data_IF_016586038074
#
_entry.id   IF_016586038074
#
_cell.length_a   1.000
_cell.length_b   1.000
_cell.length_c   1.000
_cell.angle_alpha   90.00
_cell.angle_beta   90.00
_cell.angle_gamma   90.00
#
_symmetry.space_group_name_H-M   'P 1'
#
loop_
_entity.id
_entity.type
_entity.pdbx_description
1 polymer ?
#
# COMPACT_ATOMS: atom_id res chain seq x y z
N UNK A 1 6.71 -25.56 -15.07
CA UNK A 1 5.75 -24.57 -13.44
C UNK A 1 7.02 -23.60 -13.05
N UNK A 2 6.84 -22.56 -13.04
CA UNK A 2 7.71 -21.54 -12.69
C UNK A 2 7.37 -21.04 -11.29
N UNK A 3 7.86 -21.33 -10.42
CA UNK A 3 7.60 -21.35 -8.76
C UNK A 3 7.35 -19.84 -8.34
N UNK A 4 7.92 -18.95 -9.11
CA UNK A 4 7.52 -17.25 -8.65
C UNK A 4 6.35 -17.05 -9.07
N UNK A 5 5.49 -17.92 -9.69
CA UNK A 5 4.37 -17.24 -10.45
C UNK A 5 3.05 -17.55 -9.15
N UNK A 6 3.36 -18.39 -7.97
CA UNK A 6 2.43 -18.99 -7.19
C UNK A 6 2.95 -18.34 -5.76
N UNK A 7 4.22 -17.80 -5.52
CA UNK A 7 4.24 -16.99 -4.30
C UNK A 7 3.93 -15.15 -4.90
N UNK A 8 3.95 -14.80 -6.00
CA UNK A 8 3.37 -13.72 -6.03
C UNK A 8 2.09 -13.14 -6.36
N UNK A 9 1.45 -14.49 -6.80
CA UNK A 9 0.05 -14.51 -6.70
C UNK A 9 -0.43 -14.21 -5.39
N UNK A 10 0.08 -15.11 -4.76
CA UNK A 10 -0.42 -15.31 -3.42
C UNK A 10 -0.43 -13.68 -2.60
N UNK A 11 0.60 -13.25 -2.71
CA UNK A 11 1.20 -11.98 -2.14
C UNK A 11 0.40 -10.78 -2.54
N UNK A 12 0.12 -10.65 -4.42
CA UNK A 12 -0.62 -9.70 -5.02
C UNK A 12 -2.10 -10.12 -4.20
N UNK A 13 -2.91 -11.44 -3.79
CA UNK A 13 -3.90 -11.52 -3.67
C UNK A 13 -4.20 -10.92 -1.95
N UNK A 14 -3.10 -11.19 -0.99
CA UNK A 14 -3.04 -10.78 0.03
C UNK A 14 -3.40 -8.59 0.13
N UNK A 15 -2.27 -8.52 -0.93
CA UNK A 15 -2.08 -6.47 -1.23
C UNK A 15 -3.71 -6.27 -1.59
N UNK A 16 -4.41 -7.01 -2.60
CA UNK A 16 -5.17 -6.82 -3.26
C UNK A 16 -6.36 -6.78 -2.50
N UNK A 17 -6.83 -7.38 -1.15
CA UNK A 17 -7.31 -7.74 -0.20
C UNK A 17 -7.34 -6.50 0.72
N UNK A 18 -5.95 -5.98 0.67
CA UNK A 18 -5.63 -5.05 2.19
C UNK A 18 -6.36 -3.71 1.26
N UNK A 19 -5.92 -3.87 -0.22
CA UNK A 19 -6.22 -2.75 -1.16
C UNK A 19 -7.96 -2.39 -0.94
N UNK A 20 -8.33 -3.11 -1.40
CA UNK A 20 -9.88 -3.27 -1.01
C UNK A 20 -10.65 -2.73 0.40
N UNK A 21 -10.11 -2.96 1.38
CA UNK A 21 -10.39 -2.50 2.66
C UNK A 21 -10.13 -0.86 3.00
N UNK A 22 -8.97 -0.60 2.23
CA UNK A 22 -8.39 0.75 2.14
C UNK A 22 -9.77 1.72 1.31
N UNK A 23 -10.29 0.93 0.01
CA UNK A 23 -10.33 1.31 -1.26
C UNK A 23 -11.93 1.85 -0.67
N UNK A 24 -12.39 2.82 -0.07
CA UNK A 24 -14.25 2.78 0.68
C UNK A 24 -15.11 2.94 -0.62
N UNK A 25 -14.65 3.99 -1.34
CA UNK A 25 -15.46 3.55 -3.05
C UNK A 25 -15.21 3.06 -4.00
N UNK A 26 -14.41 1.86 -3.73
CA UNK A 26 -13.97 1.05 -5.00
C UNK A 26 -13.89 1.54 -6.39
N UNK A 27 -13.00 2.94 -6.34
CA UNK A 27 -12.38 3.14 -7.93
C UNK A 27 -11.66 2.43 -8.17
N UNK A 28 -10.37 1.69 -7.37
CA UNK A 28 -9.60 0.84 -7.02
C UNK A 28 -8.57 1.59 -7.45
N UNK A 29 -8.73 3.43 -6.63
CA UNK A 29 -7.34 4.29 -6.35
C UNK A 29 -7.65 4.44 -4.68
N UNK A 30 -6.71 4.18 -3.73
CA UNK A 30 -7.09 4.88 -2.58
C UNK A 30 -6.36 6.55 -2.66
N UNK A 31 -7.49 7.09 -2.69
CA UNK A 31 -6.95 8.27 -2.35
C UNK A 31 -6.40 9.00 -1.11
N UNK A 32 -5.37 9.94 -0.84
CA UNK A 32 -5.01 10.45 0.24
C UNK A 32 -6.23 10.91 1.01
N UNK A 33 -7.43 10.89 0.66
CA UNK A 33 -8.26 11.70 1.40
C UNK A 33 -8.83 10.37 2.47
N UNK A 34 -9.05 9.19 1.72
CA UNK A 34 -9.74 7.55 2.24
C UNK A 34 -8.41 7.45 2.85
N UNK A 35 -7.36 7.18 2.39
CA UNK A 35 -6.32 6.70 3.58
C UNK A 35 -6.32 7.44 5.05
N UNK A 36 -6.17 8.57 4.75
CA UNK A 36 -6.39 9.49 5.82
C UNK A 36 -7.56 9.12 6.94
N UNK A 37 -9.10 9.26 6.48
CA UNK A 37 -9.94 8.89 6.65
C UNK A 37 -9.58 7.50 7.66
N UNK A 38 -9.63 6.18 6.58
CA UNK A 38 -9.24 5.38 7.55
C UNK A 38 -8.46 5.21 8.32
N UNK A 39 -7.15 5.79 8.43
CA UNK A 39 -6.24 5.85 9.05
C UNK A 39 -6.94 6.81 10.51
N UNK A 40 -7.67 8.04 10.50
CA UNK A 40 -8.38 8.30 11.67
C UNK A 40 -9.02 7.45 12.10
N UNK A 41 -9.80 6.49 11.29
CA UNK A 41 -10.69 5.55 11.90
C UNK A 41 -10.19 4.58 13.03
N UNK A 42 -8.78 4.27 12.39
CA UNK A 42 -8.18 3.36 13.17
C UNK A 42 -7.31 3.76 14.38
N UNK A 43 -7.43 5.10 14.73
CA UNK A 43 -7.09 6.18 15.89
C UNK A 43 -5.51 6.68 15.57
N UNK A 44 -5.06 6.52 14.44
CA UNK A 44 -3.66 6.77 13.42
C UNK A 44 -3.82 8.35 13.66
N UNK A 45 -2.53 9.12 13.91
CA UNK A 45 -2.62 10.37 13.45
C UNK A 45 -2.12 10.77 11.94
N UNK A 46 -2.84 11.47 11.52
CA UNK A 46 -2.95 12.20 10.40
C UNK A 46 -1.35 12.37 9.80
N UNK A 47 -0.69 12.44 10.60
CA UNK A 47 1.17 13.20 10.11
C UNK A 47 1.57 11.98 9.74
N UNK A 48 0.87 10.25 10.18
CA UNK A 48 1.29 9.06 10.12
C UNK A 48 0.89 8.47 8.41
N UNK A 49 -0.55 9.34 8.11
CA UNK A 49 -1.37 9.00 6.58
C UNK A 49 -0.50 9.56 5.55
N UNK A 50 0.02 10.89 5.68
CA UNK A 50 0.72 11.63 4.94
C UNK A 50 2.63 11.10 4.99
N UNK A 51 2.70 10.53 6.04
CA UNK A 51 4.47 9.91 5.76
C UNK A 51 3.90 8.25 5.11
N UNK A 52 3.06 7.87 5.18
CA UNK A 52 2.64 6.28 4.62
C UNK A 52 2.34 6.86 3.27
N UNK A 53 1.42 7.62 2.48
CA UNK A 53 1.00 8.04 1.13
C UNK A 53 2.29 8.34 0.68
N UNK A 54 3.50 9.43 1.41
CA UNK A 54 4.70 9.77 0.42
C UNK A 54 5.27 8.33 -0.02
N UNK A 55 5.67 7.16 0.88
CA UNK A 55 5.95 5.74 0.71
C UNK A 55 5.56 4.85 -0.53
N UNK A 56 4.43 5.36 -0.66
CA UNK A 56 3.08 4.33 -1.26
C UNK A 56 2.78 4.88 -2.99
N UNK A 57 2.73 6.23 -2.83
CA UNK A 57 3.02 7.22 -4.20
C UNK A 57 4.29 7.44 -4.26
N UNK A 58 4.51 6.88 -5.19
CA UNK A 58 5.63 6.86 -5.97
C UNK A 58 5.74 7.93 -7.49
N UNK A 59 4.32 8.17 -7.47
CA UNK A 59 4.31 9.33 -9.35
C UNK A 59 3.93 10.25 -8.55
N UNK A 60 3.44 10.74 -7.27
CA UNK A 60 2.85 11.78 -6.43
C UNK A 60 1.85 12.29 -7.24
N UNK A 61 1.00 11.70 -7.52
CA UNK A 61 -0.86 11.82 -7.90
C UNK A 61 -1.68 12.38 -6.93
N UNK A 62 -0.90 11.49 -5.91
CA UNK A 62 -2.07 11.73 -3.95
C UNK A 62 -3.06 10.75 -4.38
N UNK A 63 -3.19 10.27 -5.03
CA UNK A 63 -3.94 8.33 -4.92
C UNK A 63 -2.97 7.43 -4.85
N UNK A 64 -3.02 6.21 -3.98
CA UNK A 64 -2.15 4.94 -4.11
C UNK A 64 -3.06 4.28 -5.46
N UNK A 65 -2.59 4.08 -6.35
CA UNK A 65 -3.27 2.19 -6.98
C UNK A 65 -3.04 1.16 -6.66
N UNK A 66 -3.97 0.52 -7.13
CA UNK A 66 -3.29 -1.04 -6.77
C UNK A 66 -2.11 -1.44 -7.14
N UNK A 67 -1.70 -1.49 -8.44
CA UNK A 67 -0.36 -1.58 -8.87
C UNK A 67 0.74 -0.83 -8.01
N UNK A 68 0.69 0.35 -7.85
CA UNK A 68 1.88 1.05 -7.38
C UNK A 68 2.24 0.28 -5.55
N UNK A 69 0.90 -0.30 -5.16
CA UNK A 69 0.19 -0.77 -4.12
C UNK A 69 1.39 -2.21 -4.26
N UNK A 70 1.12 -2.54 -4.62
CA UNK A 70 1.72 -3.68 -5.14
C UNK A 70 3.24 -3.96 -5.50
N UNK A 71 3.65 -2.92 -6.33
CA UNK A 71 4.77 -2.39 -6.81
C UNK A 71 6.06 -2.09 -5.54
N UNK A 72 5.26 -1.23 -4.67
CA UNK A 72 6.01 -0.99 -3.76
C UNK A 72 6.51 -2.24 -2.30
N UNK A 73 4.95 -3.07 -2.40
CA UNK A 73 5.49 -4.02 -1.63
C UNK A 73 6.50 -5.42 -2.62
N UNK A 74 6.42 -5.76 -3.20
CA UNK A 74 6.69 -6.62 -4.35
C UNK A 74 8.28 -6.29 -4.25
N UNK A 75 8.56 -4.64 -4.64
CA UNK A 75 10.00 -4.37 -4.96
C UNK A 75 10.94 -3.92 -3.69
N UNK A 76 9.46 -3.10 -2.39
CA UNK A 76 10.22 -3.17 -0.94
C UNK A 76 10.46 -3.93 -0.13
N UNK A 77 10.18 -5.49 -0.55
CA UNK A 77 10.05 -6.38 0.60
C UNK A 77 11.70 -6.90 0.34
N UNK A 78 12.37 -6.19 -0.73
CA UNK A 78 14.01 -6.97 -0.88
C UNK A 78 14.76 -5.81 -0.32
N UNK A 79 14.32 -4.96 0.24
CA UNK A 79 15.36 -3.92 0.61
C UNK A 79 14.71 -2.82 1.99
N UNK A 80 13.89 -2.85 2.41
CA UNK A 80 13.83 -1.59 3.43
C UNK A 80 13.39 -2.12 4.36
N UNK A 81 12.78 -3.29 4.65
CA UNK A 81 12.35 -3.68 6.14
C UNK A 81 13.32 -4.25 6.98
N UNK A 82 14.53 -4.32 6.12
CA UNK A 82 15.79 -4.60 6.63
C UNK A 82 17.14 -3.54 7.18
N UNK A 83 16.36 -2.15 7.42
CA UNK A 83 17.21 -1.48 8.07
C UNK A 83 16.46 -0.98 8.75
N UNK A 84 16.44 -1.51 9.88
CA UNK A 84 16.89 -1.07 11.07
C UNK A 84 17.49 0.37 11.64
N UNK A 85 16.65 1.05 12.14
CA UNK A 85 16.96 2.41 12.58
C UNK A 85 16.60 2.55 14.27
N UNK A 86 16.70 2.06 15.08
CA UNK A 86 17.56 2.15 16.40
C UNK A 86 18.09 0.93 16.92
#
# INVERSE_FOLDING_TARGET
MIPYKTTMEKKINDLKRRFEELDKDKDGSVTMKEFKEELIEQGFPECLAAKFMSKFDHDKDGRITLDEFIKTLLYTDDSAFSSKVE
#
